data_IF_792779083664
#
_entry.id   IF_792779083664
#
_cell.length_a   1.000
_cell.length_b   1.000
_cell.length_c   1.000
_cell.angle_alpha   90.00
_cell.angle_beta   90.00
_cell.angle_gamma   90.00
#
_symmetry.space_group_name_H-M   'P 1'
#
loop_
_entity.id
_entity.type
_entity.pdbx_description
1 polymer ?
#
# COMPACT_ATOMS: atom_id res chain seq x y z
N UNK A 1 -16.75 -9.34 7.63
CA UNK A 1 -15.72 -9.18 7.82
C UNK A 1 -15.38 -7.51 8.50
N UNK A 2 -14.63 -7.16 9.73
CA UNK A 2 -14.04 -5.70 9.64
C UNK A 2 -12.40 -5.70 9.05
N UNK A 3 -12.32 -4.44 8.44
CA UNK A 3 -11.05 -4.55 7.73
C UNK A 3 -10.71 -2.92 8.94
N UNK A 4 -9.09 -2.46 8.80
CA UNK A 4 -8.09 -1.83 9.26
C UNK A 4 -7.44 -1.15 7.88
N UNK A 5 -7.94 -0.16 7.45
CA UNK A 5 -7.05 0.64 6.34
C UNK A 5 -6.47 1.90 6.87
N UNK A 6 -5.30 1.55 6.13
CA UNK A 6 -3.98 2.60 6.58
C UNK A 6 -3.86 3.14 5.17
N UNK A 7 -3.49 4.77 5.36
CA UNK A 7 -3.18 5.80 4.03
C UNK A 7 -4.71 5.90 3.54
N UNK A 8 -5.95 5.83 4.44
CA UNK A 8 -7.05 5.94 3.93
C UNK A 8 -7.37 7.28 3.20
N UNK A 9 -6.74 8.21 3.88
CA UNK A 9 -7.10 9.58 3.05
C UNK A 9 -6.53 9.70 1.92
N UNK A 10 -5.44 9.04 0.92
CA UNK A 10 -5.12 8.36 0.06
C UNK A 10 -5.95 7.84 -1.22
N UNK A 11 -5.63 8.28 -2.15
CA UNK A 11 -6.09 7.58 -3.61
C UNK A 11 -6.61 5.76 -3.18
N UNK A 12 -5.31 5.54 -3.91
CA UNK A 12 -5.60 4.10 -2.88
C UNK A 12 -6.41 3.60 -1.91
N UNK A 13 -6.07 4.04 -0.73
CA UNK A 13 -6.75 3.52 0.69
C UNK A 13 -7.91 4.03 0.94
N UNK A 14 -8.22 5.33 0.62
CA UNK A 14 -9.69 5.69 0.15
C UNK A 14 -10.48 4.33 -0.58
N UNK A 15 -10.03 4.48 -2.00
CA UNK A 15 -10.55 2.94 -2.60
C UNK A 15 -11.11 1.96 -2.14
N UNK A 16 -9.82 1.64 -1.40
CA UNK A 16 -9.86 0.54 -0.72
C UNK A 16 -10.95 0.76 0.36
N UNK A 17 -10.99 1.44 1.39
CA UNK A 17 -12.14 1.18 2.25
C UNK A 17 -13.20 1.48 1.55
N UNK A 18 -13.43 2.16 0.74
CA UNK A 18 -14.98 2.05 -0.30
C UNK A 18 -15.38 0.57 -0.77
N UNK A 19 -14.61 0.18 -1.39
CA UNK A 19 -14.75 -1.21 -1.55
C UNK A 19 -14.84 -2.15 -0.32
N UNK A 20 -14.58 -2.04 0.76
CA UNK A 20 -14.89 -2.68 2.05
C UNK A 20 -16.11 -2.50 2.00
N UNK A 21 -16.80 -1.20 2.54
CA UNK A 21 -18.10 -0.67 2.16
C UNK A 21 -19.53 -1.37 1.75
N UNK A 22 -19.08 -0.98 0.13
CA UNK A 22 -19.86 -1.79 -0.61
C UNK A 22 -19.81 -2.81 -1.17
N UNK A 23 -18.97 -3.68 0.34
CA UNK A 23 -19.25 -5.19 -0.05
C UNK A 23 -19.80 -5.23 1.12
N UNK A 24 -20.50 -4.45 2.02
CA UNK A 24 -21.39 -4.86 3.57
C UNK A 24 -20.11 -4.88 4.70
N UNK A 25 -18.67 -4.83 4.66
CA UNK A 25 -17.56 -4.59 5.72
C UNK A 25 -17.70 -3.10 6.49
N UNK A 26 -17.55 -3.62 8.11
CA UNK A 26 -16.89 -2.48 8.37
C UNK A 26 -15.80 -2.07 8.15
N UNK A 27 -15.59 -0.63 8.08
CA UNK A 27 -14.15 -0.10 7.97
C UNK A 27 -13.64 0.50 9.30
N UNK A 28 -12.29 0.61 9.26
CA UNK A 28 -11.95 1.49 11.11
C UNK A 28 -10.56 1.87 9.63
N UNK A 29 -10.41 3.71 9.58
CA UNK A 29 -9.48 4.19 8.79
C UNK A 29 -8.59 4.87 9.88
N UNK A 30 -7.10 4.75 8.99
CA UNK A 30 -6.16 5.33 9.76
C UNK A 30 -5.24 6.19 8.62
N UNK A 31 -4.69 7.85 8.94
CA UNK A 31 -4.12 8.79 8.00
C UNK A 31 -3.42 9.42 8.90
N UNK A 32 -2.16 9.93 8.49
CA UNK A 32 -1.59 11.43 9.21
C UNK A 32 -2.64 12.59 9.08
N UNK A 33 -3.67 12.56 8.62
CA UNK A 33 -4.67 13.26 8.51
C UNK A 33 -6.29 12.76 7.82
N UNK A 34 -7.17 13.18 8.65
CA UNK A 34 -8.28 12.81 8.65
C UNK A 34 -8.89 13.27 7.68
N UNK A 35 -9.67 13.51 6.02
CA UNK A 35 -10.48 14.45 5.63
C UNK A 35 -11.37 15.26 6.36
N UNK A 36 -11.78 16.65 5.81
CA UNK A 36 -12.53 17.26 6.66
C UNK A 36 -13.82 17.17 7.31
N UNK A 37 -14.81 16.54 5.84
CA UNK A 37 -15.78 15.72 5.87
C UNK A 37 -16.06 14.03 5.89
N UNK A 38 -14.50 13.58 6.67
CA UNK A 38 -14.31 11.77 7.24
C UNK A 38 -15.00 11.34 8.10
N UNK A 39 -15.36 10.22 7.27
CA UNK A 39 -16.39 9.45 8.75
C UNK A 39 -15.79 9.54 10.03
N UNK A 40 -16.63 9.47 11.29
CA UNK A 40 -16.32 9.87 12.31
C UNK A 40 -15.15 7.98 12.99
N UNK A 41 -15.04 7.15 11.92
CA UNK A 41 -14.15 6.17 12.44
C UNK A 41 -12.73 6.59 12.04
N UNK A 42 -12.23 7.38 12.39
CA UNK A 42 -10.94 7.24 11.83
C UNK A 42 -9.92 7.50 12.47
N UNK A 43 -8.51 7.29 12.61
CA UNK A 43 -7.22 7.06 13.73
C UNK A 43 -6.67 7.53 13.22
N UNK A 44 -6.26 9.12 13.58
CA UNK A 44 -5.41 9.98 13.10
C UNK A 44 -3.85 9.79 13.45
N UNK A 45 -2.65 9.93 13.05
CA UNK A 45 -1.57 10.02 13.12
C UNK A 45 -0.39 9.47 12.74
N UNK A 46 0.92 9.53 13.02
CA UNK A 46 2.00 8.86 12.11
C UNK A 46 2.22 7.60 12.79
N UNK A 47 2.44 6.35 12.02
CA UNK A 47 2.62 5.10 11.87
C UNK A 47 3.89 4.75 12.71
N UNK A 48 5.09 5.40 12.19
CA UNK A 48 6.02 5.33 12.91
C UNK A 48 6.17 5.93 14.53
N UNK A 49 4.60 5.89 15.03
CA UNK A 49 4.81 6.55 17.04
C UNK A 49 4.30 5.39 17.37
N UNK A 50 4.92 5.34 18.79
CA UNK A 50 4.72 4.00 19.25
C UNK A 50 2.89 4.25 20.04
N UNK A 51 2.37 5.47 20.61
CA UNK A 51 0.91 5.59 20.90
C UNK A 51 0.03 5.37 19.40
N UNK A 52 -0.06 5.48 18.50
CA UNK A 52 -0.47 5.26 17.00
C UNK A 52 -0.55 3.60 16.90
N UNK A 53 0.19 2.74 17.08
CA UNK A 53 0.10 1.76 16.97
C UNK A 53 -0.39 0.62 17.98
N UNK A 54 -0.11 1.26 19.09
CA UNK A 54 -1.25 0.82 20.07
C UNK A 54 -2.16 0.84 20.14
N UNK A 55 -2.70 1.94 19.99
CA UNK A 55 -4.06 2.46 19.65
C UNK A 55 -4.85 1.66 18.55
N UNK A 56 -3.85 1.43 17.59
CA UNK A 56 -4.56 0.60 16.30
C UNK A 56 -4.33 -1.00 16.78
N UNK A 57 -3.58 -1.42 17.53
CA UNK A 57 -3.67 -2.32 18.14
C UNK A 57 -4.69 -2.78 19.12
N UNK A 58 -4.97 -2.28 20.33
CA UNK A 58 -6.14 -2.09 21.12
C UNK A 58 -7.37 -2.06 19.96
N UNK A 59 -7.43 -1.27 18.89
CA UNK A 59 -8.81 -0.97 18.02
C UNK A 59 -9.04 -2.58 17.56
N UNK A 60 -8.11 -2.92 17.20
CA UNK A 60 -8.16 -4.46 16.06
C UNK A 60 -8.61 -5.53 16.83
N UNK A 61 -8.08 -5.48 18.13
CA UNK A 61 -8.59 -6.32 19.04
C UNK A 61 -10.34 -6.13 19.40
N UNK A 62 -10.11 -4.89 20.23
CA UNK A 62 -11.84 -4.43 20.55
C UNK A 62 -13.03 -4.20 19.91
N UNK A 63 -12.55 -3.90 18.35
CA UNK A 63 -13.95 -4.17 17.17
C UNK A 63 -13.53 -5.26 16.06
N UNK A 64 -13.13 -6.21 16.82
CA UNK A 64 -13.13 -7.48 15.91
C UNK A 64 -12.30 -7.58 14.46
N UNK A 65 -11.46 -6.92 14.25
CA UNK A 65 -11.30 -6.68 12.85
C UNK A 65 -10.06 -7.71 12.49
N UNK A 66 -10.73 -8.63 11.59
CA UNK A 66 -10.25 -9.24 10.37
C UNK A 66 -9.40 -9.68 9.68
N UNK A 67 -9.15 -7.93 9.01
CA UNK A 67 -8.58 -8.13 7.76
C UNK A 67 -7.57 -6.28 8.06
N UNK A 68 -5.92 -6.78 7.83
CA UNK A 68 -5.64 -5.00 8.31
C UNK A 68 -5.11 -5.04 6.63
N UNK A 69 -5.24 -3.57 5.63
CA UNK A 69 -4.65 -3.23 4.58
C UNK A 69 -3.83 -2.27 4.72
N UNK A 70 -2.66 -2.55 4.51
CA UNK A 70 -1.48 -1.15 4.77
C UNK A 70 -1.22 -0.78 3.35
N UNK A 71 -2.00 0.35 3.11
CA UNK A 71 -1.93 1.05 1.98
C UNK A 71 -1.33 2.20 2.24
N UNK A 72 -0.75 2.89 3.20
CA UNK A 72 0.17 3.82 2.91
C UNK A 72 1.70 4.00 3.01
N UNK A 73 1.82 5.25 2.15
CA UNK A 73 3.46 4.88 1.37
C UNK A 73 3.86 6.38 0.76
N UNK A 74 4.76 6.69 0.77
CA UNK A 74 5.44 7.95 -0.13
C UNK A 74 6.26 7.66 -1.30
N UNK A 75 5.96 8.27 -2.35
CA UNK A 75 6.85 8.23 -3.89
C UNK A 75 8.27 8.10 -3.54
N UNK A 76 8.84 7.99 -4.31
CA UNK A 76 10.28 8.37 -4.15
C UNK A 76 10.82 9.65 -4.67
N UNK A 77 12.34 9.83 -4.46
CA UNK A 77 12.76 10.91 -5.00
C UNK A 77 13.14 10.17 -6.49
N UNK A 78 12.54 11.88 -7.37
CA UNK A 78 12.79 11.29 -8.99
C UNK A 78 14.49 11.25 -9.35
N UNK A 79 15.20 11.56 -8.66
CA UNK A 79 16.67 11.41 -9.45
C UNK A 79 17.60 10.54 -7.75
N UNK A 80 17.83 9.45 -8.71
CA UNK A 80 19.26 8.59 -7.66
C UNK A 80 20.35 9.61 -7.49
N UNK A 81 20.71 10.23 -8.52
CA UNK A 81 21.99 11.14 -8.10
C UNK A 81 22.24 12.22 -7.32
N UNK A 82 21.09 12.52 -7.00
CA UNK A 82 20.97 13.61 -5.80
C UNK A 82 20.16 13.28 -4.80
N UNK A 83 19.59 11.84 -4.52
CA UNK A 83 19.30 11.27 -3.59
C UNK A 83 19.99 11.63 -1.96
N UNK A 84 19.46 11.84 -1.01
CA UNK A 84 20.23 12.21 0.84
C UNK A 84 20.19 10.83 1.39
N UNK A 85 21.21 10.55 2.11
CA UNK A 85 20.77 9.80 3.31
C UNK A 85 19.29 9.98 4.01
N UNK A 86 18.91 11.43 4.05
CA UNK A 86 17.55 11.30 4.86
C UNK A 86 16.47 10.95 4.39
N UNK A 87 16.58 11.65 2.65
CA UNK A 87 15.52 11.30 2.37
C UNK A 87 14.85 10.07 2.03
N UNK A 88 16.32 8.57 1.49
CA UNK A 88 16.38 7.40 1.75
C UNK A 88 16.16 6.97 3.00
N UNK A 89 16.33 7.69 4.35
CA UNK A 89 16.02 6.97 5.45
C UNK A 89 14.13 7.40 5.33
N UNK A 90 13.59 8.29 5.20
CA UNK A 90 12.18 9.14 5.25
C UNK A 90 11.24 8.10 4.12
N UNK A 91 11.87 7.65 3.16
CA UNK A 91 11.13 6.70 2.29
C UNK A 91 11.24 5.53 2.74
N UNK A 92 12.45 4.54 2.97
CA UNK A 92 12.62 3.37 3.68
C UNK A 92 11.61 3.36 5.27
N UNK A 93 11.28 4.05 6.32
CA UNK A 93 10.88 4.06 7.33
C UNK A 93 8.98 4.62 6.97
N UNK A 94 8.74 5.34 5.90
CA UNK A 94 7.58 5.45 5.64
C UNK A 94 7.06 4.35 4.50
N UNK A 95 7.82 3.63 4.01
CA UNK A 95 6.92 2.64 2.79
C UNK A 95 7.55 0.93 3.44
N UNK A 96 8.16 0.96 4.16
CA UNK A 96 9.01 -0.12 5.14
C UNK A 96 8.90 -0.62 6.53
N UNK A 97 9.29 0.34 6.95
CA UNK A 97 9.52 -0.07 8.48
C UNK A 97 8.51 0.17 9.02
N UNK A 98 7.19 1.06 9.03
CA UNK A 98 6.22 1.43 9.20
C UNK A 98 5.12 0.35 9.66
N UNK A 99 5.05 -0.29 8.34
CA UNK A 99 4.56 -1.81 7.68
C UNK A 99 4.68 -2.85 8.42
N UNK A 100 6.48 -2.85 8.44
CA UNK A 100 6.99 -4.25 9.46
C UNK A 100 5.97 -3.87 10.94
N UNK A 101 6.36 -2.63 10.93
CA UNK A 101 5.70 -2.57 12.75
C UNK A 101 4.55 -2.66 12.95
N UNK A 102 3.52 -1.95 11.78
CA UNK A 102 2.50 -2.36 12.35
C UNK A 102 1.96 -4.05 12.00
N UNK A 103 2.04 -4.47 10.92
CA UNK A 103 1.89 -6.21 11.07
C UNK A 103 2.53 -6.53 12.58
N UNK A 104 3.51 -6.35 13.05
CA UNK A 104 3.78 -6.54 14.20
C UNK A 104 3.04 -6.35 15.69
N UNK A 105 2.68 -4.96 15.52
CA UNK A 105 1.58 -4.73 16.35
C UNK A 105 0.39 -5.57 16.38
N UNK A 106 -0.33 -5.73 15.15
CA UNK A 106 -1.79 -6.28 15.19
C UNK A 106 -1.26 -7.93 15.05
N UNK A 107 -0.43 -8.39 14.10
CA UNK A 107 -0.48 -10.01 13.89
C UNK A 107 -0.80 -10.94 14.97
N UNK A 108 -0.65 -10.95 16.28
CA UNK A 108 -1.09 -11.52 17.61
C UNK A 108 -2.61 -11.85 17.11
N UNK A 109 -3.27 -10.70 17.12
CA UNK A 109 -4.75 -10.58 17.24
C UNK A 109 -5.21 -11.42 15.88
N UNK A 110 -4.62 -10.96 14.78
CA UNK A 110 -5.17 -11.47 13.48
C UNK A 110 -4.99 -12.73 13.66
N UNK A 111 -3.71 -13.18 14.03
CA UNK A 111 -3.55 -15.01 14.07
C UNK A 111 -4.85 -15.65 15.26
N UNK A 112 -5.01 -15.01 16.29
CA UNK A 112 -6.08 -15.60 16.52
C UNK A 112 -7.67 -16.33 16.15
N UNK A 113 -7.62 -14.80 15.41
CA UNK A 113 -8.69 -14.82 14.20
C UNK A 113 -8.52 -15.13 13.09
N UNK A 114 -7.54 -16.23 12.86
CA UNK A 114 -7.38 -16.59 11.40
C UNK A 114 -7.44 -15.30 10.63
N UNK A 115 -7.13 -14.40 10.53
CA UNK A 115 -6.91 -12.75 9.30
C UNK A 115 -6.35 -12.48 8.54
N UNK A 116 -6.45 -11.88 7.97
CA UNK A 116 -5.58 -11.46 6.49
C UNK A 116 -4.81 -10.18 6.91
N UNK A 117 -3.15 -9.69 6.66
CA UNK A 117 -3.23 -8.77 6.32
C UNK A 117 -1.87 -8.52 4.57
N UNK A 118 -3.00 -7.33 4.15
CA UNK A 118 -2.76 -7.03 2.96
C UNK A 118 -2.11 -5.97 2.74
N UNK A 119 -0.48 -6.08 2.32
CA UNK A 119 0.18 -4.95 1.85
C UNK A 119 0.14 -4.33 0.41
N UNK A 120 -0.09 -3.35 0.35
CA UNK A 120 -0.31 -2.05 -0.95
C UNK A 120 1.81 -2.21 -0.98
N UNK A 121 2.09 -2.85 -1.94
CA UNK A 121 3.64 -2.74 -2.68
C UNK A 121 3.73 -1.77 -3.65
N UNK A 122 4.11 -2.09 -4.46
CA UNK A 122 4.26 -1.73 -6.15
C UNK A 122 4.86 -2.71 -6.98
N UNK A 123 4.09 -2.59 -8.32
CA UNK A 123 4.99 -3.10 -9.21
C UNK A 123 6.67 -2.44 -9.32
N UNK A 124 6.70 -1.56 -8.57
CA UNK A 124 8.60 -1.50 -8.06
C UNK A 124 9.37 -2.27 -7.09
N UNK A 125 7.96 -3.34 -6.74
CA UNK A 125 9.14 -4.09 -5.52
C UNK A 125 9.07 -5.18 -6.20
N UNK A 126 8.61 -5.62 -7.56
CA UNK A 126 8.47 -6.84 -8.56
C UNK A 126 9.97 -6.95 -9.45
N UNK A 127 9.96 -5.35 -10.49
CA UNK A 127 10.71 -4.82 -11.73
C UNK A 127 11.28 -3.67 -10.99
N UNK A 128 12.99 -3.22 -11.13
CA UNK A 128 13.62 -2.37 -11.03
C UNK A 128 12.74 -1.01 -12.24
N UNK A 129 12.46 0.27 -11.49
CA UNK A 129 12.31 1.53 -12.35
C UNK A 129 13.37 2.33 -12.32
N UNK A 130 13.51 3.24 -13.65
CA UNK A 130 14.61 3.82 -13.81
C UNK A 130 14.60 5.19 -12.86
N UNK A 131 15.27 5.76 -12.36
CA UNK A 131 14.97 6.80 -11.54
C UNK A 131 14.29 6.72 -10.55
N UNK A 132 14.22 5.82 -9.79
CA UNK A 132 13.24 5.64 -8.71
C UNK A 132 13.73 4.30 -7.70
N UNK A 133 15.25 3.90 -7.79
CA UNK A 133 15.84 3.25 -7.16
C UNK A 133 15.73 2.89 -5.46
N UNK A 134 15.61 4.23 -4.58
CA UNK A 134 15.08 4.00 -2.74
C UNK A 134 13.45 3.72 -3.38
N UNK A 135 12.55 4.21 -3.72
CA UNK A 135 11.37 3.62 -3.90
C UNK A 135 11.02 1.84 -4.27
N UNK A 136 12.20 1.31 -5.47
CA UNK A 136 12.40 0.16 -5.90
C UNK A 136 12.67 -0.62 -4.63
N UNK A 137 13.90 -0.54 -3.68
CA UNK A 137 14.55 -0.83 -2.85
C UNK A 137 12.98 -0.78 -1.86
N UNK A 138 12.42 -0.03 -1.30
CA UNK A 138 11.44 0.08 -0.24
C UNK A 138 10.59 -0.69 -0.72
N UNK A 139 10.15 -0.80 -1.92
CA UNK A 139 8.55 -1.36 -2.21
C UNK A 139 9.51 -3.48 -2.38
N UNK A 140 10.39 -3.58 -2.91
CA UNK A 140 11.49 -4.62 -3.01
C UNK A 140 11.22 -5.35 -1.64
N UNK A 141 11.66 -4.61 -0.55
CA UNK A 141 11.92 -5.11 0.98
C UNK A 141 10.12 -5.70 1.80
N UNK A 142 9.67 -4.97 0.73
CA UNK A 142 7.98 -5.65 1.89
C UNK A 142 8.05 -6.48 0.97
N UNK A 143 7.90 -7.11 -0.33
CA UNK A 143 7.65 -8.06 -0.97
C UNK A 143 8.31 -9.23 -0.83
N UNK A 144 10.29 -9.28 -0.42
CA UNK A 144 11.00 -9.94 0.47
C UNK A 144 10.51 -10.46 1.87
N UNK A 145 10.26 -9.47 2.69
CA UNK A 145 9.93 -9.64 3.94
C UNK A 145 8.65 -10.85 4.20
N UNK A 146 7.33 -10.29 3.31
CA UNK A 146 6.17 -10.69 3.16
C UNK A 146 6.14 -12.49 3.18
N UNK A 147 7.09 -12.78 1.96
CA UNK A 147 7.59 -13.99 1.88
C UNK A 147 8.14 -14.78 2.45
N UNK A 148 9.69 -14.39 3.16
CA UNK A 148 9.63 -14.44 4.52
C UNK A 148 8.97 -15.19 5.53
N UNK A 149 8.16 -14.26 6.04
CA UNK A 149 7.48 -14.06 7.16
C UNK A 149 6.48 -15.24 6.61
N UNK A 150 5.98 -15.53 5.52
CA UNK A 150 4.81 -16.49 5.32
C UNK A 150 5.19 -18.02 4.90
N UNK A 151 6.82 -17.74 5.15
CA UNK A 151 7.76 -19.25 5.40
C UNK A 151 7.91 -19.36 6.86
N UNK A 152 8.04 -18.55 7.52
CA UNK A 152 8.34 -18.54 8.99
C UNK A 152 6.95 -19.02 9.40
N UNK A 153 5.64 -18.05 9.33
CA UNK A 153 4.54 -18.68 9.58
C UNK A 153 3.97 -20.42 9.45
N UNK A 154 4.91 -21.10 8.38
CA UNK A 154 4.59 -21.92 8.01
C UNK A 154 2.66 -22.24 7.47
N UNK A 155 2.40 -21.14 6.57
CA UNK A 155 1.09 -21.17 6.09
C UNK A 155 0.03 -20.73 7.26
N UNK A 156 0.07 -20.48 8.66
CA UNK A 156 -0.61 -20.14 9.39
C UNK A 156 -0.63 -18.71 9.26
N UNK A 157 -2.11 -18.20 10.24
CA UNK A 157 -2.24 -16.91 10.22
C UNK A 157 -1.53 -15.65 10.79
N UNK A 158 -1.14 -14.87 10.42
CA UNK A 158 -2.22 -13.52 9.39
C UNK A 158 -1.80 -14.27 7.52
N UNK A 159 -2.65 -14.45 7.22
CA UNK A 159 -2.79 -14.49 6.06
C UNK A 159 -1.81 -13.36 5.00
N UNK A 160 -1.02 -13.65 4.60
CA UNK A 160 0.02 -12.27 4.41
C UNK A 160 -0.36 -12.19 2.62
N UNK A 161 -0.67 -11.58 2.57
CA UNK A 161 -1.33 -10.87 0.91
C UNK A 161 -0.62 -9.65 0.14
N UNK A 162 0.11 -9.44 -0.78
CA UNK A 162 0.18 -8.75 -1.45
C UNK A 162 -0.26 -8.16 -2.48
N UNK A 163 -0.81 -6.80 -2.80
CA UNK A 163 -1.14 -5.97 -3.94
C UNK A 163 -0.16 -5.23 -4.67
N UNK A 164 0.43 -5.60 -5.57
CA UNK A 164 1.51 -5.15 -6.54
C UNK A 164 1.08 -3.60 -7.61
N UNK A 165 0.23 -2.79 -7.57
CA UNK A 165 -0.41 -1.64 -8.43
C UNK A 165 0.95 -1.41 -9.27
N UNK A 166 0.17 -0.95 -10.71
CA UNK A 166 1.39 -0.56 -11.97
C UNK A 166 1.01 1.41 -11.57
N UNK A 167 1.35 2.01 -12.54
CA UNK A 167 0.54 3.38 -12.52
C UNK A 167 -0.55 3.78 -12.31
N UNK A 168 -0.94 4.33 -11.28
CA UNK A 168 -2.35 4.38 -10.58
C UNK A 168 -2.85 5.72 -10.53
N UNK A 169 -4.05 6.51 -11.55
CA UNK A 169 -4.76 7.53 -11.28
C UNK A 169 -4.77 7.57 -9.54
N UNK A 170 -3.82 8.81 -9.43
CA UNK A 170 -3.64 8.96 -7.68
C UNK A 170 -2.99 10.73 -7.51
N UNK A 171 -3.16 11.11 -6.51
CA UNK A 171 -2.17 12.48 -6.19
C UNK A 171 -1.19 12.42 -5.99
N UNK A 172 -0.66 11.05 -5.46
CA UNK A 172 0.88 10.82 -5.67
C UNK A 172 1.12 10.47 -6.96
N UNK A 173 1.04 9.93 -7.83
CA UNK A 173 1.28 9.89 -9.37
C UNK A 173 1.04 10.99 -10.00
N UNK A 174 0.51 12.27 -9.62
CA UNK A 174 -0.12 13.33 -10.65
C UNK A 174 1.36 14.45 -10.04
N UNK A 175 1.79 14.24 -8.75
CA UNK A 175 2.49 15.61 -8.21
C UNK A 175 4.19 14.47 -8.94
N UNK A 176 4.15 13.40 -8.63
CA UNK A 176 5.44 12.63 -9.45
C UNK A 176 5.78 13.05 -10.53
N UNK A 177 4.51 12.81 -11.65
CA UNK A 177 4.31 13.49 -13.33
C UNK A 177 4.78 14.72 -13.45
N UNK A 178 4.52 15.85 -12.29
CA UNK A 178 4.76 17.22 -12.31
C UNK A 178 5.79 17.38 -12.16
N UNK A 179 6.81 16.95 -11.10
CA UNK A 179 7.97 16.62 -10.64
C UNK A 179 8.85 16.13 -11.84
N UNK A 180 8.26 15.01 -12.50
CA UNK A 180 9.34 14.78 -13.87
C UNK A 180 9.05 15.70 -15.33
N UNK A 181 7.92 16.11 -15.38
CA UNK A 181 7.69 17.06 -16.25
C UNK A 181 8.43 18.52 -16.33
N UNK A 182 8.64 18.92 -15.05
CA UNK A 182 9.61 20.47 -14.54
C UNK A 182 10.96 19.79 -14.49
N UNK A 183 11.35 18.62 -14.39
CA UNK A 183 12.69 18.33 -14.58
C UNK A 183 13.40 18.13 -15.61
N UNK A 184 12.57 17.66 -16.84
CA UNK A 184 12.47 17.36 -17.55
C UNK A 184 12.66 18.49 -18.66
N UNK A 185 12.29 19.90 -18.63
CA UNK A 185 11.50 21.12 -19.18
C UNK A 185 10.48 20.57 -20.12
N UNK A 186 9.12 19.87 -20.00
CA UNK A 186 8.65 19.13 -20.99
C UNK A 186 7.08 19.08 -20.16
N UNK A 187 6.08 19.08 -20.82
CA UNK A 187 4.71 19.08 -20.02
C UNK A 187 3.99 18.03 -19.13
N UNK A 188 3.24 18.18 -18.46
CA UNK A 188 2.54 16.70 -17.73
C UNK A 188 1.90 16.25 -18.74
N UNK A 189 1.42 16.65 -19.96
CA UNK A 189 0.63 15.30 -20.91
C UNK A 189 1.70 14.94 -21.79
N UNK A 190 2.72 15.15 -22.01
CA UNK A 190 3.61 14.73 -22.58
C UNK A 190 4.25 13.28 -21.37
N UNK A 191 4.60 13.18 -19.84
CA UNK A 191 4.86 12.13 -19.20
C UNK A 191 4.16 11.70 -19.36
N UNK A 192 2.48 11.80 -19.27
CA UNK A 192 1.60 10.99 -18.72
C UNK A 192 1.45 10.13 -19.95
N UNK A 193 1.10 11.14 -21.44
CA UNK A 193 0.74 9.94 -22.47
C UNK A 193 2.20 8.84 -22.97
N UNK A 194 3.27 9.30 -22.83
CA UNK A 194 4.43 8.58 -22.84
C UNK A 194 4.38 7.10 -21.75
N UNK A 195 3.50 7.39 -20.81
CA UNK A 195 3.73 6.65 -19.52
C UNK A 195 2.28 5.27 -19.85
N UNK A 196 1.22 5.93 -20.36
CA UNK A 196 0.48 5.37 -20.28
C UNK A 196 0.62 4.41 -21.96
N UNK A 197 1.42 5.41 -23.13
CA UNK A 197 1.87 4.18 -23.83
C UNK A 197 2.97 3.30 -23.81
N UNK A 198 3.02 3.07 -22.99
CA UNK A 198 4.18 1.99 -22.66
C UNK A 198 3.22 0.84 -21.60
N UNK A 199 2.23 1.15 -21.18
CA UNK A 199 0.84 -0.12 -20.00
C UNK A 199 0.84 -0.48 -21.40
N UNK A 200 0.79 -2.12 -21.47
CA UNK A 200 -0.18 -2.54 -22.58
C UNK A 200 -1.65 -2.48 -22.76
N UNK A 201 -1.93 -1.90 -21.39
CA UNK A 201 -3.60 -1.63 -21.40
C UNK A 201 -3.94 -0.13 -22.04
N UNK A 202 -2.75 0.08 -22.31
CA UNK A 202 -2.86 1.77 -22.65
C UNK A 202 -3.48 2.89 -21.99
N UNK A 203 -3.55 2.87 -20.92
CA UNK A 203 -4.39 3.49 -19.72
C UNK A 203 -3.31 3.66 -17.74
N UNK A 204 -3.68 4.39 -17.60
CA UNK A 204 -3.01 4.09 -16.24
C UNK A 204 -4.28 2.62 -15.38
N UNK A 205 -4.10 2.74 -14.44
CA UNK A 205 -4.67 1.98 -13.42
C UNK A 205 -6.01 2.89 -12.38
N UNK A 206 -7.07 2.35 -12.23
CA UNK A 206 -7.74 3.14 -11.57
C UNK A 206 -7.90 2.81 -10.03
N UNK A 207 -8.42 3.51 -8.97
CA UNK A 207 -7.98 3.27 -7.69
C UNK A 207 -9.59 1.98 -7.09
N UNK A 208 -10.59 2.26 -7.93
CA UNK A 208 -11.28 1.57 -7.55
C UNK A 208 -11.02 -0.18 -8.19
N UNK A 209 -10.59 -0.47 -9.01
CA UNK A 209 -9.56 -1.76 -9.23
C UNK A 209 -8.83 -2.21 -8.49
N UNK A 210 -7.97 -1.22 -7.61
CA UNK A 210 -7.15 -1.82 -6.40
C UNK A 210 -8.11 -2.01 -5.30
N UNK A 211 -9.34 -1.12 -5.32
CA UNK A 211 -9.71 -1.50 -3.76
C UNK A 211 -10.66 -2.88 -3.96
N UNK A 212 -11.24 -2.93 -5.56
CA UNK A 212 -11.72 -4.74 -5.77
C UNK A 212 -10.75 -5.89 -5.46
N UNK A 213 -9.55 -5.60 -5.76
CA UNK A 213 -8.44 -6.40 -5.80
C UNK A 213 -8.27 -6.83 -4.04
N UNK A 214 -7.85 -5.91 -3.51
CA UNK A 214 -7.75 -6.16 -1.78
C UNK A 214 -9.16 -6.69 -1.21
N UNK A 215 -9.77 -6.39 -1.34
CA UNK A 215 -11.44 -7.41 -0.92
C UNK A 215 -11.39 -8.69 -1.11
N UNK A 216 -10.63 -8.54 -2.85
CA UNK A 216 -10.19 -10.00 -3.10
C UNK A 216 -9.34 -11.03 -2.36
N UNK A 217 -8.30 -10.21 -2.39
CA UNK A 217 -6.95 -10.75 -1.37
C UNK A 217 -7.15 -10.96 -0.14
N UNK A 218 -8.32 -10.10 0.55
CA UNK A 218 -8.42 -10.44 1.86
C UNK A 218 -9.35 -11.55 2.35
N UNK A 219 -10.72 -12.25 1.24
CA UNK A 219 -11.39 -13.32 1.33
C UNK A 219 -10.92 -14.08 0.78
N UNK A 220 -9.03 -14.29 0.05
CA UNK A 220 -8.86 -15.81 0.23
C UNK A 220 -8.36 -16.56 1.49
N UNK A 221 -8.86 -17.59 1.98
CA UNK A 221 -8.34 -18.48 2.57
C UNK A 221 -7.12 -19.59 2.57
N UNK A 222 -6.82 -19.06 1.18
CA UNK A 222 -5.67 -20.09 1.14
C UNK A 222 -4.39 -19.85 1.98
N UNK A 223 -3.79 -20.82 2.69
CA UNK A 223 -2.49 -20.14 3.77
C UNK A 223 -1.47 -19.41 3.38
N UNK A 224 -1.35 -19.80 1.76
CA UNK A 224 0.38 -19.49 1.31
C UNK A 224 0.26 -17.48 0.82
N UNK A 225 1.68 -17.29 0.93
CA UNK A 225 1.58 -15.70 0.86
C UNK A 225 1.23 -15.34 -1.08
N UNK A 226 0.19 -14.95 -1.57
CA UNK A 226 -0.10 -14.29 -2.80
C UNK A 226 0.21 -13.21 -3.23
N UNK A 227 0.95 -12.89 -4.36
CA UNK A 227 1.10 -11.75 -5.26
C UNK A 227 0.50 -11.84 -5.97
N UNK A 228 -0.23 -10.73 -6.04
CA UNK A 228 -1.07 -9.89 -7.16
C UNK A 228 -0.50 -8.28 -8.02
N UNK A 229 -0.18 -8.79 -9.28
CA UNK A 229 0.07 -7.68 -9.96
C UNK A 229 -1.11 -6.82 -10.58
N UNK A 230 -1.38 -6.13 -10.33
CA UNK A 230 -2.33 -5.06 -11.25
C UNK A 230 -1.86 -4.08 -11.52
N UNK A 231 -1.23 -4.17 -12.86
CA UNK A 231 -0.16 -3.40 -13.61
C UNK A 231 -0.80 -2.85 -15.08
N UNK A 232 -1.71 -3.14 -15.78
CA UNK A 232 -2.14 -2.99 -17.29
C UNK A 232 -1.49 -3.82 -17.90
N UNK A 233 -0.91 -5.20 -17.54
CA UNK A 233 0.07 -5.90 -18.29
C UNK A 233 1.44 -5.95 -18.09
N UNK A 234 1.93 -4.49 -17.69
CA UNK A 234 3.65 -4.01 -17.68
C UNK A 234 4.18 -5.23 -17.21
N UNK A 235 3.75 -5.87 -15.89
CA UNK A 235 4.52 -7.11 -15.06
C UNK A 235 3.34 -8.16 -14.97
N UNK A 236 4.02 -9.62 -15.62
CA UNK A 236 3.48 -10.63 -15.86
C UNK A 236 4.14 -11.59 -14.47
N UNK A 237 3.30 -12.05 -13.78
CA UNK A 237 3.90 -13.10 -12.86
C UNK A 237 2.99 -13.91 -12.79
#
# INVERSE_FOLDING_TARGET
>A
MKALVTGAAGGIGSAVAEAFENGGHGVLRQDLRAPADGPEDFVVGNLADDDVLAELSRRVETEQIDCVVAAHGVAGAVDLRSISAEQTRFVMTANTVSVLRLYEAVAPVLRERSGAFVVVASQAGLVGEANNGVYCASKFALVGWARAQARADAGAAPRLRLLCPGATETRLLVDAFQGMADSAGTSYEEVLGAREAAIPGGRLGRPVELGAAAVWLAGLTTSSCIVAAVTGGEVLH
#
